data_IF_178570554732
#
_entry.id   IF_178570554732
#
_cell.length_a   1.000
_cell.length_b   1.000
_cell.length_c   1.000
_cell.angle_alpha   90.00
_cell.angle_beta   90.00
_cell.angle_gamma   90.00
#
_symmetry.space_group_name_H-M   'P 1'
#
loop_
_entity.id
_entity.type
_entity.pdbx_description
1 polymer ?
#
# COMPACT_ATOMS: atom_id res chain seq x y z
N UNK A 1 27.85 16.20 18.52
CA UNK A 1 26.47 15.80 19.43
C UNK A 1 26.07 14.42 18.47
N UNK A 2 25.77 12.99 18.52
CA UNK A 2 24.97 12.48 17.90
C UNK A 2 23.79 12.14 18.21
N UNK A 3 22.82 13.80 17.53
CA UNK A 3 21.81 13.48 18.25
C UNK A 3 20.46 12.93 16.28
N UNK A 4 20.50 11.95 17.33
CA UNK A 4 19.46 10.94 16.44
C UNK A 4 17.97 11.63 16.29
N UNK A 5 17.62 11.95 14.61
CA UNK A 5 16.01 12.43 14.66
C UNK A 5 15.07 11.48 13.99
N UNK A 6 13.91 11.30 14.67
CA UNK A 6 12.97 10.92 14.13
C UNK A 6 12.14 11.73 13.17
N UNK A 7 11.52 11.73 11.88
CA UNK A 7 10.74 12.46 10.97
C UNK A 7 9.42 11.48 10.69
N UNK A 8 8.14 12.50 10.65
CA UNK A 8 7.33 12.24 10.16
C UNK A 8 6.85 12.55 8.91
N UNK A 9 7.03 11.76 7.89
CA UNK A 9 6.88 11.59 6.37
C UNK A 9 5.30 11.81 6.20
N UNK A 10 4.77 13.00 6.75
CA UNK A 10 3.53 13.28 6.90
C UNK A 10 2.23 12.95 5.39
N UNK A 11 1.59 12.33 5.85
CA UNK A 11 0.39 11.98 4.89
C UNK A 11 -0.51 13.08 4.44
N UNK A 12 -0.41 14.40 5.27
CA UNK A 12 -0.71 15.84 5.30
C UNK A 12 -0.29 16.46 4.37
N UNK A 13 0.95 16.28 3.64
CA UNK A 13 1.74 16.64 2.70
C UNK A 13 1.33 16.20 1.56
N UNK A 14 1.09 17.20 0.01
CA UNK A 14 1.12 16.80 -1.10
C UNK A 14 2.64 16.51 -1.90
N UNK A 15 2.58 15.28 -1.11
CA UNK A 15 4.27 15.03 -1.75
C UNK A 15 4.63 15.10 -3.54
N UNK A 16 3.96 14.56 -4.02
CA UNK A 16 3.75 15.00 -5.32
C UNK A 16 3.90 16.88 -5.84
N UNK A 17 2.81 17.24 -5.30
CA UNK A 17 3.12 18.49 -5.67
C UNK A 17 4.30 19.35 -5.58
N UNK A 18 4.76 19.04 -4.16
CA UNK A 18 5.74 19.54 -3.62
C UNK A 18 7.41 19.40 -4.32
N UNK A 19 6.93 18.00 -4.48
CA UNK A 19 8.42 17.46 -5.34
C UNK A 19 8.75 18.04 -6.70
N UNK A 20 7.38 17.98 -7.42
CA UNK A 20 7.30 18.95 -9.18
C UNK A 20 7.64 20.26 -8.73
N UNK A 21 6.73 20.97 -7.68
CA UNK A 21 7.98 22.34 -7.90
C UNK A 21 9.17 22.44 -7.10
N UNK A 22 9.36 21.68 -5.93
CA UNK A 22 10.84 21.75 -6.43
C UNK A 22 11.99 21.38 -7.26
N UNK A 23 11.16 20.43 -8.37
CA UNK A 23 12.32 20.38 -9.91
C UNK A 23 12.03 21.37 -10.36
N UNK A 24 10.45 21.71 -10.86
CA UNK A 24 10.50 22.82 -11.25
C UNK A 24 10.99 24.62 -11.27
N UNK A 25 11.26 24.48 -9.92
CA UNK A 25 12.28 25.69 -9.62
C UNK A 25 13.70 25.59 -9.54
N UNK A 26 14.17 24.38 -9.81
CA UNK A 26 15.39 23.92 -10.50
C UNK A 26 15.84 23.86 -11.63
N UNK A 27 14.73 23.64 -12.30
CA UNK A 27 14.87 23.50 -13.99
C UNK A 27 14.71 24.84 -14.30
N UNK A 28 14.29 25.73 -13.82
CA UNK A 28 13.76 27.36 -13.81
C UNK A 28 15.33 28.25 -13.51
N UNK A 29 15.88 28.10 -12.49
CA UNK A 29 17.16 28.21 -12.26
C UNK A 29 18.26 27.84 -13.21
N UNK A 30 18.51 26.38 -13.60
CA UNK A 30 18.84 25.90 -14.77
C UNK A 30 18.83 26.95 -15.86
N UNK A 31 17.55 27.52 -16.19
CA UNK A 31 17.48 27.90 -17.51
C UNK A 31 16.65 27.05 -18.72
N UNK A 32 16.13 25.98 -18.32
CA UNK A 32 15.52 24.93 -18.65
C UNK A 32 14.56 25.52 -19.47
N UNK A 33 14.27 25.21 -20.90
CA UNK A 33 12.46 25.30 -21.50
C UNK A 33 11.44 24.84 -20.88
N UNK A 34 10.58 25.67 -20.16
CA UNK A 34 9.17 25.06 -18.78
C UNK A 34 7.94 25.56 -19.71
N UNK A 35 8.23 26.18 -20.89
CA UNK A 35 6.93 26.38 -21.74
C UNK A 35 5.50 25.30 -21.60
N UNK A 36 6.13 23.92 -21.24
CA UNK A 36 5.18 22.70 -21.31
C UNK A 36 4.84 22.68 -20.38
N UNK A 37 5.11 23.31 -18.89
CA UNK A 37 4.70 23.24 -17.99
C UNK A 37 3.79 24.20 -17.03
N UNK A 38 2.61 24.26 -16.68
CA UNK A 38 1.79 25.43 -15.78
C UNK A 38 2.47 26.43 -15.00
N UNK A 39 2.06 27.36 -15.13
CA UNK A 39 2.93 28.59 -14.85
C UNK A 39 2.05 28.75 -13.28
N UNK A 40 0.75 28.25 -12.71
CA UNK A 40 0.46 28.06 -11.74
C UNK A 40 0.81 26.73 -10.82
N UNK A 41 1.74 26.37 -9.54
CA UNK A 41 2.01 25.76 -9.13
C UNK A 41 0.99 24.44 -8.94
N UNK A 42 -0.13 25.08 -8.65
CA UNK A 42 -1.14 24.01 -8.29
C UNK A 42 -1.41 23.50 -9.51
N UNK A 43 -1.01 23.70 -10.70
CA UNK A 43 -1.47 22.78 -11.86
C UNK A 43 -0.50 21.69 -12.11
N UNK A 44 0.37 22.08 -11.55
CA UNK A 44 1.48 20.64 -11.21
C UNK A 44 0.84 19.15 -11.02
N UNK A 45 0.00 19.16 -10.07
CA UNK A 45 -0.76 17.96 -9.74
C UNK A 45 -1.67 17.57 -11.29
N UNK A 46 -1.99 18.03 -12.03
CA UNK A 46 -2.79 17.62 -13.07
C UNK A 46 -2.21 15.96 -13.89
N UNK A 47 -3.30 15.04 -13.95
CA UNK A 47 -3.02 13.84 -14.58
C UNK A 47 -2.30 13.52 -15.99
N UNK A 48 -1.97 15.17 -16.45
CA UNK A 48 -1.47 15.21 -18.00
C UNK A 48 -0.47 14.97 -17.60
N UNK A 49 0.50 15.52 -16.57
CA UNK A 49 1.87 15.49 -16.36
C UNK A 49 2.07 14.11 -15.22
N UNK A 50 1.59 12.68 -15.67
CA UNK A 50 2.35 12.38 -14.57
C UNK A 50 3.41 10.97 -15.38
N UNK A 51 3.37 11.27 -16.71
CA UNK A 51 4.41 10.60 -17.41
C UNK A 51 5.66 11.55 -18.28
N UNK A 52 5.61 12.80 -17.66
CA UNK A 52 6.50 13.93 -18.09
C UNK A 52 7.69 13.42 -17.55
N UNK A 53 8.57 14.41 -17.81
CA UNK A 53 10.26 14.59 -17.49
C UNK A 53 9.94 15.14 -15.95
N UNK A 54 9.25 16.15 -15.86
CA UNK A 54 9.37 16.57 -14.56
C UNK A 54 8.76 15.37 -13.50
N UNK A 55 7.34 14.87 -14.13
CA UNK A 55 6.99 13.71 -13.01
C UNK A 55 8.39 12.76 -12.40
N UNK A 56 8.88 12.34 -13.61
CA UNK A 56 9.67 10.87 -13.53
C UNK A 56 10.99 11.60 -12.23
N UNK A 57 11.64 12.46 -12.99
CA UNK A 57 12.53 13.36 -11.39
C UNK A 57 11.86 13.63 -10.40
N UNK A 58 10.75 14.58 -10.36
CA UNK A 58 10.18 14.54 -9.09
C UNK A 58 9.88 12.93 -8.19
N UNK A 59 9.45 11.83 -8.51
CA UNK A 59 9.43 10.99 -8.34
C UNK A 59 10.62 9.71 -7.94
N UNK A 60 11.92 10.38 -8.88
CA UNK A 60 12.86 9.55 -8.30
C UNK A 60 13.61 10.75 -7.01
N UNK A 61 12.98 11.68 -6.61
CA UNK A 61 13.69 12.47 -5.56
C UNK A 61 12.76 12.04 -3.92
N UNK A 62 11.41 11.64 -4.38
CA UNK A 62 10.47 10.99 -3.22
C UNK A 62 11.26 9.67 -2.88
N UNK A 63 11.85 9.16 -4.16
CA UNK A 63 12.35 7.34 -3.76
C UNK A 63 13.17 7.50 -3.13
N UNK A 64 14.25 8.83 -3.21
CA UNK A 64 15.65 9.18 -2.64
C UNK A 64 15.39 9.54 -1.42
N UNK A 65 14.33 10.03 -0.81
CA UNK A 65 13.98 11.33 0.06
C UNK A 65 14.64 10.67 1.53
N UNK A 66 13.89 9.23 1.68
CA UNK A 66 14.54 8.87 3.40
C UNK A 66 16.00 8.77 3.30
N UNK A 67 16.39 8.03 1.57
CA UNK A 67 17.89 7.57 1.93
C UNK A 67 18.86 9.22 2.07
N UNK A 68 18.70 10.00 1.64
CA UNK A 68 19.53 11.20 1.62
C UNK A 68 19.02 11.84 3.17
N UNK A 69 17.68 11.49 3.62
CA UNK A 69 17.52 12.74 4.87
C UNK A 69 18.28 11.98 5.86
N UNK A 70 18.31 10.76 5.46
CA UNK A 70 19.39 10.08 6.50
C UNK A 70 20.59 10.08 6.61
N UNK A 71 21.18 10.42 5.88
CA UNK A 71 22.34 10.36 4.97
C UNK A 71 23.00 11.73 5.32
N UNK A 72 22.01 12.81 4.99
CA UNK A 72 22.59 14.11 4.87
C UNK A 72 21.85 15.29 6.27
N UNK A 73 21.21 14.63 6.48
CA UNK A 73 19.93 15.27 7.73
C UNK A 73 20.73 14.27 9.14
N UNK A 74 20.97 13.43 9.06
CA UNK A 74 21.14 12.36 10.31
C UNK A 74 19.38 11.73 11.00
N UNK A 75 18.76 11.61 9.87
CA UNK A 75 17.34 11.02 10.29
C UNK A 75 17.41 10.01 10.46
N UNK A 76 17.48 9.36 11.55
CA UNK A 76 17.65 7.67 12.21
C UNK A 76 16.40 6.72 11.76
N UNK A 77 15.11 7.64 12.05
CA UNK A 77 13.86 6.81 12.09
C UNK A 77 12.91 7.28 11.43
N UNK A 78 12.39 7.28 10.34
CA UNK A 78 11.11 7.58 9.50
C UNK A 78 10.05 6.64 9.54
N UNK A 79 8.80 7.46 9.45
CA UNK A 79 7.19 7.07 9.56
C UNK A 79 6.15 8.08 9.30
N UNK A 80 5.49 7.33 8.49
CA UNK A 80 4.12 7.83 8.01
C UNK A 80 3.40 7.29 9.25
N UNK A 81 2.54 8.68 10.07
CA UNK A 81 1.25 8.76 10.29
C UNK A 81 0.15 8.57 9.46
N UNK A 82 -0.51 7.55 10.25
CA UNK A 82 -1.94 6.55 9.87
C UNK A 82 -2.12 6.77 8.40
N UNK A 83 -1.00 5.52 7.70
CA UNK A 83 -0.82 5.58 6.90
C UNK A 83 -2.07 4.04 6.56
N UNK A 84 -2.11 3.50 7.03
CA UNK A 84 -3.28 2.23 7.47
C UNK A 84 -4.37 3.09 7.71
N UNK A 85 -4.66 3.87 7.88
CA UNK A 85 -6.00 4.83 7.92
C UNK A 85 -6.39 4.85 6.60
N UNK A 86 -5.51 5.53 5.88
CA UNK A 86 -5.93 6.38 4.14
C UNK A 86 -5.68 4.79 3.10
N UNK A 87 -4.55 3.57 4.01
CA UNK A 87 -4.99 2.73 3.09
C UNK A 87 -6.16 1.90 2.97
N UNK A 88 -6.63 1.74 4.59
CA UNK A 88 -8.03 0.97 4.69
C UNK A 88 -8.91 1.99 3.98
N UNK A 89 -9.29 3.26 4.31
CA UNK A 89 -10.59 4.18 4.06
C UNK A 89 -10.26 3.44 2.01
N UNK A 90 -9.27 4.16 1.62
CA UNK A 90 -9.38 3.58 0.21
C UNK A 90 -9.41 2.38 -0.50
N UNK A 91 -9.06 1.49 0.17
CA UNK A 91 -9.17 -0.25 -0.11
C UNK A 91 -11.22 -0.57 -0.03
N UNK A 92 -11.33 -0.12 1.03
CA UNK A 92 -12.98 0.01 1.25
C UNK A 92 -13.66 0.59 0.37
N UNK A 93 -13.51 1.61 -0.03
CA UNK A 93 -14.00 2.60 -0.96
C UNK A 93 -14.16 2.00 -2.60
N UNK A 94 -12.43 1.73 -3.01
CA UNK A 94 -12.75 1.20 -4.16
C UNK A 94 -13.47 -0.48 -4.03
N UNK A 95 -13.35 -1.16 -3.09
CA UNK A 95 -13.86 -2.17 -2.84
C UNK A 95 -15.54 -2.56 -3.22
N UNK A 96 -16.05 -1.47 -2.35
CA UNK A 96 -17.86 -1.14 -2.38
C UNK A 96 -17.81 -0.61 -3.88
N UNK A 97 -17.19 0.73 -4.06
CA UNK A 97 -17.89 1.25 -5.56
C UNK A 97 -18.13 -0.27 -6.57
N UNK A 98 -16.98 -1.26 -6.68
CA UNK A 98 -16.63 -2.00 -7.60
C UNK A 98 -17.96 -3.23 -7.26
N UNK A 99 -17.91 -3.77 -5.66
CA UNK A 99 -19.16 -4.85 -5.52
C UNK A 99 -20.31 -4.35 -5.74
N UNK A 100 -20.75 -3.34 -5.28
CA UNK A 100 -22.23 -3.09 -5.03
C UNK A 100 -22.61 -2.25 -6.52
N UNK A 101 -21.45 -1.76 -7.88
CA UNK A 101 -21.96 -1.46 -8.70
C UNK A 101 -21.75 -2.46 -9.90
N UNK A 102 -21.34 -2.34 -10.85
CA UNK A 102 -21.97 -3.49 -12.52
C UNK A 102 -20.52 -4.21 -12.25
N UNK A 103 -19.50 -4.59 -11.44
CA UNK A 103 -18.92 -5.83 -11.20
C UNK A 103 -19.02 -6.64 -10.39
N UNK A 104 -19.10 -6.03 -9.38
CA UNK A 104 -20.22 -6.92 -8.35
C UNK A 104 -19.03 -8.10 -7.85
N UNK A 105 -19.35 -9.63 -7.35
CA UNK A 105 -17.83 -10.26 -7.38
C UNK A 105 -16.99 -10.31 -7.98
N UNK A 106 -16.75 -10.04 -9.08
CA UNK A 106 -15.35 -9.79 -9.92
C UNK A 106 -14.88 -8.83 -9.36
N UNK A 107 -15.41 -7.68 -8.66
CA UNK A 107 -14.40 -6.82 -8.12
C UNK A 107 -13.61 -6.91 -6.57
N UNK A 108 -14.23 -8.20 -5.94
CA UNK A 108 -13.78 -9.05 -4.71
C UNK A 108 -12.50 -9.79 -5.54
N UNK A 109 -13.16 -11.02 -6.71
CA UNK A 109 -12.11 -11.68 -7.12
C UNK A 109 -11.16 -11.17 -7.74
N UNK A 110 -11.03 -9.97 -8.39
CA UNK A 110 -10.26 -9.51 -9.27
C UNK A 110 -9.29 -8.63 -8.64
N UNK A 111 -9.64 -7.88 -7.64
CA UNK A 111 -9.01 -6.60 -7.14
C UNK A 111 -8.43 -7.58 -5.14
N UNK A 112 -8.79 -8.51 -4.84
CA UNK A 112 -8.56 -9.13 -3.65
C UNK A 112 -8.15 -10.42 -4.12
N UNK A 113 -8.87 -11.33 -3.86
CA UNK A 113 -8.84 -12.60 -3.67
C UNK A 113 -7.64 -12.76 -4.94
N UNK A 114 -7.60 -12.92 -6.33
CA UNK A 114 -6.27 -13.28 -7.05
C UNK A 114 -4.78 -12.61 -6.48
N UNK A 115 -4.92 -11.52 -6.02
CA UNK A 115 -3.91 -10.44 -5.81
C UNK A 115 -3.57 -11.44 -4.58
N UNK A 116 -3.89 -11.64 -3.52
CA UNK A 116 -3.90 -12.15 -2.49
C UNK A 116 -3.55 -13.65 -2.30
N UNK A 117 -3.71 -14.56 -3.44
CA UNK A 117 -3.29 -16.06 -3.92
C UNK A 117 -1.86 -15.83 -4.54
N UNK A 118 -1.89 -14.77 -5.54
CA UNK A 118 -0.41 -14.85 -6.33
C UNK A 118 0.82 -13.94 -5.26
N UNK A 119 0.56 -13.62 -4.15
CA UNK A 119 0.91 -13.11 -3.34
C UNK A 119 1.71 -13.62 -2.29
N UNK A 120 0.90 -14.97 -2.34
CA UNK A 120 0.90 -15.93 -1.12
C UNK A 120 0.69 -16.01 -0.07
N UNK A 121 -0.12 -14.46 0.10
CA UNK A 121 -0.84 -13.78 1.30
C UNK A 121 -1.43 -15.07 2.29
N UNK A 122 -1.28 -15.57 3.32
CA UNK A 122 -1.84 -16.51 4.54
C UNK A 122 -3.10 -16.40 4.91
N UNK A 123 -3.86 -14.84 4.80
CA UNK A 123 -5.21 -14.23 4.54
C UNK A 123 -6.17 -14.99 4.22
N UNK A 124 -5.92 -15.75 2.84
CA UNK A 124 -6.68 -16.55 2.16
C UNK A 124 -6.92 -17.52 2.43
N UNK A 125 -6.20 -18.29 3.43
CA UNK A 125 -6.56 -19.42 4.02
C UNK A 125 -7.17 -18.64 5.65
N UNK A 126 -8.11 -17.93 5.75
CA UNK A 126 -8.53 -17.48 6.72
C UNK A 126 -9.09 -18.47 7.98
N UNK A 127 -9.14 -19.83 7.71
CA UNK A 127 -9.32 -20.61 8.56
C UNK A 127 -8.21 -20.87 9.75
N UNK A 128 -7.28 -21.38 8.48
CA UNK A 128 -5.80 -21.76 9.26
C UNK A 128 -5.14 -20.31 10.03
N UNK A 129 -5.14 -19.43 9.22
CA UNK A 129 -5.15 -17.96 10.23
C UNK A 129 -5.64 -17.77 11.31
N UNK A 130 -7.20 -18.53 11.08
CA UNK A 130 -7.88 -18.22 12.98
C UNK A 130 -7.52 -19.22 13.84
N UNK A 131 -6.81 -19.64 13.39
CA UNK A 131 -6.43 -21.15 14.34
C UNK A 131 -6.75 -22.15 14.24
N UNK A 132 -8.33 -22.24 13.73
CA UNK A 132 -9.05 -23.78 13.72
C UNK A 132 -8.39 -24.89 13.21
N UNK A 133 -7.01 -24.83 12.55
CA UNK A 133 -5.98 -26.00 12.50
C UNK A 133 -5.61 -26.50 13.50
N UNK A 134 -4.88 -25.65 14.70
CA UNK A 134 -4.70 -25.77 16.08
C UNK A 134 -5.86 -26.03 16.41
N UNK A 135 -6.80 -25.65 16.41
CA UNK A 135 -8.03 -25.81 17.85
C UNK A 135 -8.66 -27.14 17.39
N UNK A 136 -8.33 -27.83 15.82
CA UNK A 136 -8.97 -29.14 15.35
C UNK A 136 -8.14 -30.59 15.85
N UNK A 137 -6.82 -29.85 15.59
CA UNK A 137 -5.75 -31.06 16.16
C UNK A 137 -5.54 -31.25 18.06
N UNK A 138 -5.79 -29.71 18.46
CA UNK A 138 -6.34 -30.25 19.81
C UNK A 138 -7.16 -31.16 20.50
N UNK A 139 -8.25 -30.92 19.24
CA UNK A 139 -9.45 -31.38 19.67
C UNK A 139 -9.61 -33.21 19.30
N UNK A 140 -8.55 -33.20 18.53
CA UNK A 140 -8.07 -34.58 18.14
C UNK A 140 -7.40 -35.27 18.82
N UNK A 141 -6.18 -34.68 19.67
CA UNK A 141 -5.38 -35.09 20.35
C UNK A 141 -6.22 -35.44 21.97
N UNK A 142 -7.18 -34.98 22.22
CA UNK A 142 -7.87 -35.09 23.69
C UNK A 142 -9.16 -35.52 23.38
N UNK A 143 -9.78 -35.53 22.11
CA UNK A 143 -11.07 -36.86 22.17
C UNK A 143 -11.00 -38.60 21.58
N UNK A 144 -9.18 -38.74 20.94
CA UNK A 144 -9.19 -40.41 20.88
C UNK A 144 -9.78 -40.59 19.57
N UNK A 145 -10.08 -41.44 19.51
CA UNK A 145 -11.18 -42.58 18.10
C UNK A 145 -12.48 -41.21 17.99
N UNK A 146 -12.90 -40.49 18.84
CA UNK A 146 -14.21 -39.90 18.44
C UNK A 146 -14.27 -38.96 17.78
N UNK A 147 -12.54 -38.67 17.26
CA UNK A 147 -12.48 -36.95 17.08
C UNK A 147 -13.09 -37.39 15.23
N UNK A 148 -12.58 -38.54 15.02
CA UNK A 148 -13.18 -39.31 13.08
C UNK A 148 -14.68 -39.15 13.29
N UNK A 149 -15.72 -38.71 13.84
CA UNK A 149 -16.99 -38.69 13.56
C UNK A 149 -17.66 -37.28 13.89
N UNK A 150 -16.73 -36.34 14.05
CA UNK A 150 -16.78 -34.88 14.00
C UNK A 150 -16.41 -33.97 12.72
N UNK A 151 -15.15 -34.47 12.53
CA UNK A 151 -14.38 -34.28 11.08
C UNK A 151 -15.16 -34.29 10.14
N UNK A 152 -16.26 -34.80 9.98
CA UNK A 152 -17.03 -35.32 8.53
C UNK A 152 -17.08 -34.22 7.34
N UNK A 153 -16.85 -34.40 6.45
CA UNK A 153 -17.27 -33.29 5.07
C UNK A 153 -17.04 -32.05 5.00
N UNK A 154 -16.85 -31.22 6.06
CA UNK A 154 -17.62 -29.50 6.12
C UNK A 154 -15.68 -28.82 5.72
N UNK A 155 -14.58 -29.38 4.91
CA UNK A 155 -13.80 -28.40 5.38
C UNK A 155 -13.40 -27.70 4.12
N UNK A 156 -13.79 -26.41 4.39
CA UNK A 156 -13.41 -25.58 3.41
C UNK A 156 -12.09 -25.79 2.28
N UNK A 157 -11.33 -25.93 3.50
CA UNK A 157 -9.76 -25.67 3.07
C UNK A 157 -8.85 -26.69 1.28
N UNK A 158 -9.56 -27.20 1.14
CA UNK A 158 -9.53 -28.48 -0.19
C UNK A 158 -9.67 -27.17 -1.38
N UNK A 159 -10.28 -25.70 -1.33
CA UNK A 159 -10.47 -25.05 -2.32
C UNK A 159 -9.33 -24.26 -2.96
N UNK A 160 -8.32 -24.38 -2.35
CA UNK A 160 -7.39 -23.16 -2.27
C UNK A 160 -6.19 -23.93 -2.47
N UNK A 161 -5.61 -25.17 -2.40
CA UNK A 161 -4.89 -26.13 -2.54
C UNK A 161 -4.39 -26.33 -4.07
#
# INVERSE_FOLDING_TARGET
SDAKLVYNNSPSFNWTLKFREQVFEEWQAEGRDLSAYPVDPASLMAAEFDNSELAAQADDYIQSFQADAAREAGIFHHLITLPTYHETALGVDTLAEGYFGDMSMLAYVKGVQRMEIRRNMNVVKHQEMAGTTIGDHHKEYFAGDNALLAGGKANTMSQFG
#
